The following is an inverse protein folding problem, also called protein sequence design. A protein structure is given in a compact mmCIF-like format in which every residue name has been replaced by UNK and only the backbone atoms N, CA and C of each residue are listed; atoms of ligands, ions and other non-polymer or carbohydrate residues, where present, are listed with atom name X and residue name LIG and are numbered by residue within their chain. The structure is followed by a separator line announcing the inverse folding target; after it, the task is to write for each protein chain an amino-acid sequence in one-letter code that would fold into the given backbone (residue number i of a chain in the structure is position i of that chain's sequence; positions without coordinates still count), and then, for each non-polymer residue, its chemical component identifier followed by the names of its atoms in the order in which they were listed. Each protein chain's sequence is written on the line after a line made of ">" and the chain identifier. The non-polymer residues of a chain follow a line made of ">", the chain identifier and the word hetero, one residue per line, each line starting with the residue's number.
data_IF_196398004579
#
_entry.id   IF_196398004579
#
_cell.length_a   1.000
_cell.length_b   1.000
_cell.length_c   1.000
_cell.angle_alpha   90.00
_cell.angle_beta   90.00
_cell.angle_gamma   90.00
#
_symmetry.space_group_name_H-M   'P 1'
#
loop_
_entity.id
_entity.type
_entity.pdbx_description
1 polymer ?
#
# COMPACT_ATOMS: atom_id res chain seq x y z
N UNK A 1 6.18 15.58 15.95
CA UNK A 1 5.96 13.85 16.27
C UNK A 1 4.40 13.71 16.19
N UNK A 2 3.51 14.39 16.49
CA UNK A 2 1.89 13.60 16.28
C UNK A 2 1.76 13.38 14.54
N UNK A 3 2.41 14.39 13.77
CA UNK A 3 1.96 14.84 12.45
C UNK A 3 2.72 13.37 11.74
N UNK A 4 3.87 13.04 12.00
CA UNK A 4 4.91 11.69 11.44
C UNK A 4 3.54 10.92 11.83
N UNK A 5 3.41 10.61 12.98
CA UNK A 5 2.86 8.79 13.81
C UNK A 5 0.99 9.17 12.71
N UNK A 6 0.64 10.22 12.34
CA UNK A 6 -0.46 10.64 11.64
C UNK A 6 -0.44 10.01 10.06
N UNK A 7 0.40 10.46 9.39
CA UNK A 7 1.03 10.24 8.16
C UNK A 7 1.38 8.43 7.81
N UNK A 8 2.25 7.94 9.04
CA UNK A 8 2.63 6.42 8.84
C UNK A 8 1.11 5.68 8.91
N UNK A 9 0.67 5.84 9.38
CA UNK A 9 -1.46 5.65 9.94
C UNK A 9 -2.10 5.86 8.29
N UNK A 10 -2.39 6.47 7.66
CA UNK A 10 -2.29 6.92 6.36
C UNK A 10 -1.55 6.17 5.22
N UNK A 11 -0.38 5.89 5.65
CA UNK A 11 0.33 4.92 4.43
C UNK A 11 -0.35 3.56 5.09
N UNK A 12 -0.33 2.88 6.05
CA UNK A 12 -0.25 1.81 6.57
C UNK A 12 -1.82 1.67 6.36
N UNK A 13 -2.81 2.29 6.05
CA UNK A 13 -3.91 2.20 5.59
C UNK A 13 -4.53 1.94 3.79
N UNK A 14 -3.68 3.35 3.75
CA UNK A 14 -3.61 3.03 1.67
C UNK A 14 -2.98 1.56 1.58
N UNK A 15 -1.95 1.21 1.75
CA UNK A 15 -1.22 -0.52 1.87
C UNK A 15 -2.60 -1.58 1.94
N UNK A 16 -3.07 -0.79 3.32
CA UNK A 16 -3.70 -2.10 3.27
C UNK A 16 -5.41 -2.57 2.63
N UNK A 17 -5.85 -1.39 2.70
CA UNK A 17 -6.69 -1.05 1.42
C UNK A 17 -6.33 -1.72 0.03
N UNK A 18 -5.17 -1.33 -0.64
CA UNK A 18 -4.71 -1.76 -2.12
C UNK A 18 -4.65 -3.26 -1.72
N UNK A 19 -4.48 -3.91 -0.39
CA UNK A 19 -3.61 -5.28 -0.55
C UNK A 19 -4.93 -6.04 -0.27
N UNK A 20 -6.28 -5.57 0.19
CA UNK A 20 -7.17 -6.32 0.39
C UNK A 20 -7.87 -5.97 -0.95
N UNK A 21 -7.98 -4.72 -1.99
CA UNK A 21 -8.81 -4.73 -2.86
C UNK A 21 -7.99 -5.48 -4.17
N UNK A 22 -6.91 -5.69 -4.17
CA UNK A 22 -6.06 -7.01 -4.82
C UNK A 22 -6.35 -7.87 -4.73
N UNK A 23 -6.16 -8.63 -3.84
CA UNK A 23 -6.69 -9.67 -3.50
C UNK A 23 -7.97 -9.92 -4.03
N UNK A 24 -8.91 -9.62 -3.63
CA UNK A 24 -10.32 -9.28 -3.64
C UNK A 24 -10.24 -9.52 -5.40
N UNK A 25 -9.82 -8.76 -5.98
CA UNK A 25 -10.07 -8.64 -7.55
C UNK A 25 -9.27 -10.33 -7.62
N UNK A 26 -8.22 -10.48 -7.40
CA UNK A 26 -7.57 -11.70 -7.54
C UNK A 26 -8.39 -12.86 -7.60
N UNK A 27 -9.20 -13.50 -6.26
CA UNK A 27 -9.59 -14.00 -5.65
C UNK A 27 -11.03 -14.72 -6.69
N UNK A 28 -11.83 -13.23 -6.03
CA UNK A 28 -13.20 -13.16 -6.57
C UNK A 28 -13.57 -12.71 -7.85
N UNK A 29 -12.60 -12.12 -8.49
CA UNK A 29 -12.76 -11.25 -10.25
C UNK A 29 -11.67 -12.09 -10.63
N UNK A 30 -11.71 -13.01 -11.30
CA UNK A 30 -10.57 -13.43 -12.12
C UNK A 30 -10.65 -13.02 -13.61
N UNK A 31 -12.05 -12.38 -13.84
CA UNK A 31 -12.15 -11.53 -14.95
C UNK A 31 -11.82 -10.29 -15.02
N UNK A 32 -11.19 -9.54 -13.96
CA UNK A 32 -10.65 -8.42 -13.84
C UNK A 32 -9.82 -8.02 -14.57
N UNK A 33 -9.38 -7.21 -15.34
CA UNK A 33 -8.27 -6.82 -16.02
C UNK A 33 -7.08 -6.61 -15.26
N UNK A 34 -6.12 -6.95 -15.39
CA UNK A 34 -4.94 -7.43 -14.91
C UNK A 34 -4.09 -5.75 -14.70
N UNK A 35 -4.83 -4.85 -15.36
CA UNK A 35 -4.14 -3.74 -15.73
C UNK A 35 -4.81 -2.77 -13.83
N UNK A 36 -5.95 -3.24 -14.16
CA UNK A 36 -6.49 -3.08 -12.64
C UNK A 36 -5.51 -3.56 -11.28
N UNK A 37 -5.32 -5.02 -11.60
CA UNK A 37 -4.78 -5.69 -9.91
C UNK A 37 -2.80 -4.97 -10.13
N UNK A 38 -2.36 -4.95 -11.68
CA UNK A 38 -1.32 -4.00 -11.35
C UNK A 38 -1.47 -2.87 -10.35
N UNK A 39 -1.85 -2.10 -10.89
CA UNK A 39 -2.00 -0.44 -9.91
C UNK A 39 -2.32 -0.59 -8.88
N UNK A 40 -3.23 -1.91 -8.51
CA UNK A 40 -3.60 -2.17 -6.95
C UNK A 40 -2.33 -2.48 -6.11
N UNK A 41 -1.36 -3.59 -6.97
CA UNK A 41 0.18 -4.16 -6.86
C UNK A 41 0.64 -3.00 -6.53
N UNK A 42 1.30 -2.78 -7.20
CA UNK A 42 2.04 -1.21 -7.60
C UNK A 42 1.88 -0.26 -6.29
N UNK A 43 1.00 0.25 -6.00
CA UNK A 43 0.59 1.47 -5.04
C UNK A 43 0.69 0.95 -3.85
N UNK A 44 0.61 -0.29 -3.19
CA UNK A 44 0.43 -1.12 -2.61
C UNK A 44 2.00 -1.25 -2.55
N UNK A 45 2.78 -1.64 -3.33
CA UNK A 45 4.45 -1.80 -3.17
C UNK A 45 5.19 -0.22 -2.95
N UNK A 46 4.36 0.76 -3.52
CA UNK A 46 5.01 1.77 -3.15
C UNK A 46 4.89 2.82 -2.01
N UNK A 47 3.69 2.21 -1.37
CA UNK A 47 3.34 2.41 0.23
C UNK A 47 4.07 2.07 1.15
N UNK A 48 4.73 0.53 0.58
CA UNK A 48 5.62 -0.20 1.65
C UNK A 48 7.08 0.27 1.55
N UNK A 49 7.00 1.12 0.49
CA UNK A 49 9.13 1.49 -0.46
C UNK A 49 8.84 3.00 0.67
N UNK A 50 7.87 3.69 0.38
CA UNK A 50 7.63 5.12 1.34
C UNK A 50 8.06 4.79 3.27
N UNK A 51 7.29 3.94 3.47
CA UNK A 51 7.30 3.49 4.88
C UNK A 51 8.51 3.00 5.23
N UNK A 52 9.17 2.40 4.48
CA UNK A 52 10.40 1.65 4.71
C UNK A 52 11.60 3.00 4.95
N UNK A 53 11.84 3.48 3.82
CA UNK A 53 12.75 4.79 3.64
C UNK A 53 12.62 5.77 4.42
N UNK A 54 11.02 5.81 5.06
CA UNK A 54 10.97 6.96 5.98
C UNK A 54 11.45 5.88 7.97
N UNK A 55 11.62 4.65 7.70
CA UNK A 55 12.04 4.16 9.09
C UNK A 55 13.75 4.07 9.05
N UNK A 56 13.68 3.86 7.33
CA UNK A 56 15.70 4.73 7.97
C UNK A 56 16.11 5.81 7.89
N UNK A 57 15.18 6.59 7.01
CA UNK A 57 15.70 8.17 7.64
C UNK A 57 15.28 8.56 9.66
N UNK A 58 14.57 7.92 9.83
CA UNK A 58 14.42 8.10 11.49
C UNK A 58 15.55 7.25 12.24
N UNK A 59 16.34 5.86 11.53
CA UNK A 59 17.31 5.28 12.37
C UNK A 59 19.36 5.75 12.08
N UNK A 60 18.97 6.81 10.64
CA UNK A 60 20.26 7.22 10.49
C UNK A 60 20.29 8.45 11.20
#
# INVERSE_FOLDING_TARGET
>A
MKETVMWKKLLAAVFLIALVAWAALEFFVPTASEGIKDILFWTGMLAVLLTVTEVRRVRA
#
